data_IF_528421998292
#
_entry.id   IF_528421998292
#
_cell.length_a   1.000
_cell.length_b   1.000
_cell.length_c   1.000
_cell.angle_alpha   90.00
_cell.angle_beta   90.00
_cell.angle_gamma   90.00
#
_symmetry.space_group_name_H-M   'P 1'
#
loop_
_entity.id
_entity.type
_entity.pdbx_description
1 polymer ?
#
# COMPACT_ATOMS: atom_id res chain seq x y z
N UNK A 1 16.37 13.43 5.65
CA UNK A 1 15.08 12.76 6.37
C UNK A 1 13.75 13.46 6.58
N UNK A 2 13.65 14.91 6.24
CA UNK A 2 12.57 15.87 6.31
C UNK A 2 11.65 16.34 4.70
N UNK A 3 12.14 15.86 4.04
CA UNK A 3 11.55 16.60 2.57
C UNK A 3 10.12 15.35 2.16
N UNK A 4 10.66 14.43 2.05
CA UNK A 4 9.42 13.69 1.62
C UNK A 4 8.40 13.43 2.89
N UNK A 5 8.62 13.45 3.77
CA UNK A 5 7.57 13.53 5.05
C UNK A 5 6.69 14.60 5.10
N UNK A 6 7.19 15.87 4.94
CA UNK A 6 6.67 17.31 4.89
C UNK A 6 5.49 17.10 3.43
N UNK A 7 6.25 16.49 2.61
CA UNK A 7 5.25 16.73 1.25
C UNK A 7 3.91 15.31 1.51
N UNK A 8 4.60 14.17 1.81
CA UNK A 8 3.35 13.13 2.24
C UNK A 8 2.17 13.86 3.37
N UNK A 9 2.76 14.21 3.86
CA UNK A 9 1.55 15.13 5.05
C UNK A 9 0.84 16.23 4.23
N UNK A 10 1.64 17.00 3.58
CA UNK A 10 0.85 18.02 2.90
C UNK A 10 -0.10 17.38 1.87
N UNK A 11 0.28 16.20 1.06
CA UNK A 11 -0.57 15.83 -0.08
C UNK A 11 -1.68 15.62 0.94
N UNK A 12 -1.67 13.68 2.08
CA UNK A 12 -3.02 13.79 2.87
C UNK A 12 -3.97 14.59 3.43
N UNK A 13 -3.32 15.77 3.97
CA UNK A 13 -3.45 17.12 4.79
C UNK A 13 -4.21 18.05 3.45
N UNK A 14 -3.57 18.21 2.07
CA UNK A 14 -4.74 18.43 1.33
C UNK A 14 -5.60 17.89 0.68
N UNK A 15 -5.91 16.55 -0.03
CA UNK A 15 -6.89 15.74 0.49
C UNK A 15 -7.97 15.90 1.53
N UNK A 16 -7.59 15.80 2.56
CA UNK A 16 -8.22 15.85 3.87
C UNK A 16 -8.70 17.69 3.53
N UNK A 17 -8.14 18.40 3.59
CA UNK A 17 -8.50 19.77 3.47
C UNK A 17 -9.51 20.60 2.29
N UNK A 18 -8.91 19.75 0.77
CA UNK A 18 -10.56 20.08 0.00
C UNK A 18 -11.58 19.57 0.20
N UNK A 19 -11.65 18.47 1.17
CA UNK A 19 -13.32 18.39 1.28
C UNK A 19 -13.34 19.00 2.57
N UNK A 20 -12.48 19.77 3.81
CA UNK A 20 -13.01 20.29 4.74
C UNK A 20 -13.26 21.67 4.45
N UNK A 21 -12.65 22.47 3.49
CA UNK A 21 -13.11 23.72 2.74
C UNK A 21 -14.56 24.17 2.33
N UNK A 22 -15.19 22.66 2.21
CA UNK A 22 -16.59 22.60 2.09
C UNK A 22 -17.47 22.47 3.14
N UNK A 23 -17.10 21.93 3.99
CA UNK A 23 -18.05 21.18 4.95
C UNK A 23 -17.52 22.39 6.31
N UNK A 24 -16.84 23.44 6.43
CA UNK A 24 -17.65 24.51 7.53
C UNK A 24 -17.94 25.56 7.14
N UNK A 25 -18.88 25.72 5.79
CA UNK A 25 -19.98 26.76 5.97
C UNK A 25 -21.29 26.27 6.40
N UNK A 26 -21.80 24.91 6.26
CA UNK A 26 -22.84 24.50 6.91
C UNK A 26 -22.40 23.38 7.95
N UNK A 27 -23.58 23.83 9.16
CA UNK A 27 -23.32 22.35 10.16
C UNK A 27 -24.64 21.85 9.54
N UNK A 28 -24.84 20.93 8.68
CA UNK A 28 -26.23 20.11 8.54
C UNK A 28 -26.32 18.82 9.26
N UNK A 29 -27.42 18.46 9.98
CA UNK A 29 -27.56 17.68 10.58
C UNK A 29 -26.87 15.90 9.26
N UNK A 30 -26.67 15.04 10.04
CA UNK A 30 -25.91 13.80 9.53
C UNK A 30 -27.02 13.17 8.27
N UNK A 31 -26.79 13.45 7.30
CA UNK A 31 -27.43 12.85 6.02
C UNK A 31 -26.93 11.51 5.53
N UNK A 32 -27.37 10.68 6.10
CA UNK A 32 -27.21 9.19 5.38
C UNK A 32 -27.24 9.31 4.15
N UNK A 33 -25.84 8.55 3.34
CA UNK A 33 -26.20 8.19 1.83
C UNK A 33 -25.03 9.39 1.35
N UNK A 34 -24.12 10.37 1.88
CA UNK A 34 -23.15 10.26 1.06
C UNK A 34 -21.89 9.73 0.51
N UNK A 35 -21.27 10.24 -0.56
CA UNK A 35 -20.48 9.11 -0.86
C UNK A 35 -19.47 9.88 -1.11
N UNK A 36 -18.06 9.26 -1.17
CA UNK A 36 -16.99 9.86 -1.17
C UNK A 36 -15.93 8.90 -2.52
N UNK A 37 -14.94 9.41 -3.10
CA UNK A 37 -14.31 8.52 -4.02
C UNK A 37 -12.29 8.57 -3.00
N UNK A 38 -12.24 7.37 -2.93
CA UNK A 38 -10.95 7.12 -2.06
C UNK A 38 -9.71 7.01 -3.00
N UNK A 39 -9.02 7.67 -3.10
CA UNK A 39 -8.15 6.94 -4.33
C UNK A 39 -7.15 6.56 -3.52
N UNK A 40 -6.29 5.42 -3.52
CA UNK A 40 -5.01 4.84 -2.64
C UNK A 40 -3.84 5.66 -3.49
N UNK A 41 -2.33 5.58 -2.68
CA UNK A 41 -1.40 5.62 -3.41
C UNK A 41 -0.64 4.87 -4.13
N UNK A 42 -0.43 5.81 -5.68
CA UNK A 42 -0.61 4.81 -6.67
C UNK A 42 0.88 4.71 -7.07
N UNK A 43 1.70 4.36 -8.27
CA UNK A 43 3.00 4.10 -8.71
C UNK A 43 2.55 4.14 -10.43
N UNK A 44 3.93 4.72 -10.71
CA UNK A 44 4.07 4.53 -12.18
C UNK A 44 5.38 5.44 -13.06
N UNK A 45 5.62 5.57 -14.02
CA UNK A 45 6.71 5.79 -14.92
C UNK A 45 6.62 7.20 -15.52
N UNK A 46 7.51 8.07 -16.15
CA UNK A 46 7.36 8.87 -17.07
C UNK A 46 5.88 8.72 -17.92
N UNK A 47 5.39 7.56 -18.53
CA UNK A 47 4.56 7.24 -19.55
C UNK A 47 3.49 6.51 -19.01
N UNK A 48 3.24 6.23 -18.03
CA UNK A 48 2.36 5.56 -17.34
C UNK A 48 1.97 5.49 -16.05
N UNK A 49 0.82 5.71 -15.63
CA UNK A 49 0.55 6.08 -14.24
C UNK A 49 -0.43 5.04 -13.70
N UNK A 50 -0.38 4.70 -12.43
CA UNK A 50 -1.06 2.89 -12.13
C UNK A 50 -1.70 3.77 -10.63
N UNK A 51 -2.91 4.03 -10.70
CA UNK A 51 -3.30 3.97 -9.16
C UNK A 51 -5.22 2.87 -8.85
N UNK A 52 -5.40 2.69 -7.35
CA UNK A 52 -6.52 2.03 -7.21
C UNK A 52 -7.37 3.04 -6.67
N UNK A 53 -8.17 3.06 -6.00
CA UNK A 53 -9.25 3.48 -5.30
C UNK A 53 -11.20 2.83 -5.17
N UNK A 54 -11.24 3.38 -4.46
CA UNK A 54 -12.44 2.81 -3.75
C UNK A 54 -13.68 3.93 -4.04
N UNK A 55 -15.34 3.72 -4.46
CA UNK A 55 -16.05 4.77 -4.05
C UNK A 55 -17.09 4.52 -2.59
N UNK A 56 -17.07 4.56 -1.92
CA UNK A 56 -17.97 4.55 -0.57
C UNK A 56 -19.07 5.55 -0.23
N UNK A 57 -19.55 4.99 0.84
CA UNK A 57 -19.64 5.89 1.63
C UNK A 57 -19.49 7.05 3.03
N UNK A 58 -19.66 7.63 3.20
CA UNK A 58 -19.16 9.22 4.05
C UNK A 58 -20.28 8.84 5.17
N UNK A 59 -19.53 8.32 5.90
CA UNK A 59 -20.09 7.85 7.42
C UNK A 59 -19.70 9.25 8.25
N UNK A 60 -19.44 9.93 7.65
CA UNK A 60 -19.03 11.42 8.72
C UNK A 60 -18.10 11.01 9.62
N UNK A 61 -17.15 10.68 9.19
CA UNK A 61 -15.92 10.86 10.07
C UNK A 61 -15.33 12.00 10.34
N UNK A 62 -15.97 12.36 11.77
CA UNK A 62 -15.03 13.76 12.16
C UNK A 62 -13.32 13.52 12.23
N UNK A 63 -13.36 14.67 11.74
CA UNK A 63 -11.84 15.00 12.03
C UNK A 63 -11.18 14.70 12.72
N UNK A 64 -9.77 14.14 13.10
CA UNK A 64 -8.83 13.74 14.12
C UNK A 64 -8.06 15.07 13.92
N UNK A 65 -8.47 15.87 15.61
CA UNK A 65 -8.19 16.71 16.32
C UNK A 65 -6.42 16.22 16.64
N UNK A 66 -5.38 17.28 16.44
CA UNK A 66 -4.26 16.71 16.89
C UNK A 66 -3.79 15.41 17.86
N UNK A 67 -4.44 15.53 18.71
CA UNK A 67 -4.39 14.59 19.60
C UNK A 67 -5.42 13.19 20.11
N UNK A 68 -5.77 12.64 18.51
CA UNK A 68 -6.38 11.43 18.15
C UNK A 68 -5.80 10.31 17.91
N UNK A 69 -5.56 9.23 19.27
CA UNK A 69 -5.02 8.21 19.40
C UNK A 69 -4.99 7.26 18.46
N UNK A 70 -4.16 6.86 17.51
CA UNK A 70 -4.32 5.66 16.68
C UNK A 70 -5.54 4.65 17.19
N UNK A 71 -6.02 4.45 17.99
CA UNK A 71 -7.39 3.98 18.51
C UNK A 71 -8.40 4.56 17.99
N UNK A 72 -8.41 5.92 17.86
CA UNK A 72 -9.59 6.53 16.57
C UNK A 72 -9.51 6.37 15.55
N UNK A 73 -8.29 6.64 14.74
CA UNK A 73 -8.62 6.39 13.36
C UNK A 73 -8.55 4.63 13.12
N UNK A 74 -8.32 3.96 14.00
CA UNK A 74 -8.71 2.49 14.04
C UNK A 74 -10.25 2.01 13.97
N UNK A 75 -10.69 2.86 14.87
CA UNK A 75 -12.38 3.13 14.81
C UNK A 75 -12.81 3.56 13.49
N UNK A 76 -12.57 5.01 12.90
CA UNK A 76 -12.56 5.17 11.47
C UNK A 76 -12.37 4.36 10.54
N UNK A 77 -11.46 3.81 10.04
CA UNK A 77 -10.99 2.64 9.09
C UNK A 77 -12.09 1.47 9.55
N UNK A 78 -12.29 1.33 10.90
CA UNK A 78 -13.46 -0.09 10.97
C UNK A 78 -14.34 0.50 10.24
N UNK A 79 -15.01 1.61 10.62
CA UNK A 79 -16.24 2.25 10.03
C UNK A 79 -16.77 2.46 8.63
N UNK A 80 -15.34 2.75 7.81
CA UNK A 80 -14.95 2.32 6.30
C UNK A 80 -15.41 1.05 6.02
N UNK A 81 -14.60 0.21 6.60
CA UNK A 81 -15.23 -1.23 6.78
C UNK A 81 -16.33 -2.10 6.66
N UNK A 82 -17.49 -0.64 7.28
CA UNK A 82 -18.79 -1.54 7.21
C UNK A 82 -19.25 -0.31 6.59
N UNK A 83 -19.10 0.21 5.68
CA UNK A 83 -19.63 1.11 4.61
C UNK A 83 -20.07 0.23 3.66
N UNK A 84 -21.32 0.39 3.34
CA UNK A 84 -22.17 -0.22 1.99
C UNK A 84 -21.01 -0.12 0.65
N UNK A 85 -21.25 -1.16 -0.25
CA UNK A 85 -20.58 -0.81 -1.17
C UNK A 85 -21.32 -0.04 -2.19
N UNK A 86 -20.80 0.58 -3.43
CA UNK A 86 -20.90 1.22 -4.63
C UNK A 86 -20.74 1.02 -5.67
N UNK A 87 -21.23 -0.35 -5.93
CA UNK A 87 -21.08 -1.12 -7.34
C UNK A 87 -21.64 -0.15 -8.75
N UNK A 88 -20.76 -0.07 -9.47
CA UNK A 88 -20.80 0.32 -11.20
C UNK A 88 -20.77 2.19 -10.87
N UNK A 89 -20.23 2.31 -9.69
CA UNK A 89 -19.80 3.88 -9.68
C UNK A 89 -19.11 4.23 -11.17
N UNK A 90 -19.30 5.38 -11.06
CA UNK A 90 -19.09 5.90 -12.92
C UNK A 90 -18.03 7.30 -12.39
N UNK A 91 -16.69 7.12 -12.17
CA UNK A 91 -15.31 7.85 -11.59
C UNK A 91 -14.66 8.52 -12.86
N UNK A 92 -14.73 9.77 -13.27
CA UNK A 92 -13.97 10.52 -13.84
C UNK A 92 -12.42 10.70 -13.25
N UNK A 93 -11.08 10.58 -14.19
CA UNK A 93 -9.94 10.45 -13.71
C UNK A 93 -9.49 11.69 -14.23
N UNK A 94 -8.61 12.52 -14.00
CA UNK A 94 -8.07 13.46 -15.01
C UNK A 94 -6.54 14.02 -14.72
N UNK A 95 -5.48 13.63 -15.46
CA UNK A 95 -4.29 14.08 -15.25
C UNK A 95 -4.19 15.28 -16.80
N UNK A 96 -3.42 16.56 -15.93
CA UNK A 96 -3.34 17.45 -17.28
C UNK A 96 -4.12 17.84 -18.21
N UNK A 97 -4.00 17.36 -19.16
CA UNK A 97 -4.92 17.60 -20.14
C UNK A 97 -5.63 16.19 -21.16
N UNK A 98 -5.38 15.08 -20.15
CA UNK A 98 -6.01 13.21 -20.21
C UNK A 98 -7.14 13.40 -19.52
N UNK A 99 -8.02 12.70 -19.75
CA UNK A 99 -9.24 12.11 -18.66
C UNK A 99 -9.29 10.62 -19.30
N UNK A 100 -10.40 10.06 -18.17
CA UNK A 100 -10.72 8.78 -18.38
C UNK A 100 -12.22 8.35 -17.31
N UNK A 101 -12.64 7.61 -18.05
CA UNK A 101 -13.70 7.13 -17.15
C UNK A 101 -13.86 6.00 -16.89
N UNK A 102 -13.98 5.42 -15.61
CA UNK A 102 -13.64 4.07 -14.82
C UNK A 102 -14.82 3.79 -14.22
N UNK A 103 -15.21 2.30 -14.42
CA UNK A 103 -16.55 2.19 -13.25
C UNK A 103 -15.96 1.26 -12.37
N UNK A 104 -16.86 1.30 -11.35
CA UNK A 104 -16.57 0.22 -9.42
C UNK A 104 -16.75 -0.86 -10.27
N UNK A 105 -16.38 -2.15 -9.28
CA UNK A 105 -16.50 -3.21 -9.35
C UNK A 105 -17.64 -3.21 -8.36
N UNK A 106 -18.11 -4.73 -8.35
CA UNK A 106 -19.04 -5.33 -7.22
C UNK A 106 -18.57 -5.14 -5.63
N UNK A 107 -17.61 -4.52 -5.27
CA UNK A 107 -17.13 -4.08 -3.88
C UNK A 107 -16.75 -2.46 -3.99
N UNK A 108 -17.05 -1.85 -4.90
CA UNK A 108 -16.83 -0.13 -5.07
C UNK A 108 -15.21 0.02 -5.50
N UNK A 109 -14.48 -1.41 -5.85
CA UNK A 109 -12.71 -0.51 -6.48
C UNK A 109 -13.16 -0.59 -7.71
N UNK A 110 -11.88 0.73 -8.05
CA UNK A 110 -11.69 0.97 -9.37
C UNK A 110 -10.25 1.01 -9.54
N UNK A 111 -9.52 0.62 -10.81
CA UNK A 111 -8.22 0.81 -10.97
C UNK A 111 -8.20 1.76 -12.47
N UNK A 112 -7.10 2.26 -12.64
CA UNK A 112 -6.97 3.46 -12.96
C UNK A 112 -5.33 2.88 -14.06
N UNK A 113 -5.17 2.71 -14.98
CA UNK A 113 -3.92 2.43 -15.76
C UNK A 113 -3.79 3.95 -16.92
N UNK A 114 -3.58 4.70 -16.60
CA UNK A 114 -3.33 6.31 -18.09
C UNK A 114 -1.90 6.03 -18.56
N UNK A 115 -1.94 5.34 -19.89
CA UNK A 115 -1.04 5.78 -20.48
C UNK A 115 -0.92 7.25 -20.98
N UNK A 116 0.13 7.84 -20.69
CA UNK A 116 1.15 9.13 -20.81
C UNK A 116 0.64 9.62 -22.30
N UNK A 117 -0.34 10.20 -23.20
CA UNK A 117 -0.12 10.97 -24.75
C UNK A 117 1.34 11.30 -24.90
N UNK A 118 2.35 11.90 -23.94
CA UNK A 118 3.60 12.58 -23.92
C UNK A 118 4.41 11.79 -22.53
N UNK A 119 5.98 11.26 -22.55
CA UNK A 119 6.37 11.44 -21.66
C UNK A 119 6.45 12.49 -20.44
N UNK A 120 6.60 12.61 -19.24
CA UNK A 120 6.81 13.58 -18.55
C UNK A 120 8.61 14.12 -18.65
N UNK A 121 8.42 15.03 -18.42
CA UNK A 121 9.66 15.82 -18.55
C UNK A 121 10.37 15.75 -17.16
N UNK A 122 11.12 15.26 -16.42
CA UNK A 122 11.59 15.28 -15.00
C UNK A 122 10.47 15.66 -14.11
N UNK A 123 9.77 14.74 -14.62
CA UNK A 123 8.92 14.79 -13.06
C UNK A 123 9.12 14.71 -11.71
N UNK A 124 8.35 15.41 -10.83
CA UNK A 124 8.32 15.37 -9.81
C UNK A 124 8.38 14.26 -9.04
N UNK A 125 8.56 13.53 -8.07
CA UNK A 125 8.55 12.17 -7.12
C UNK A 125 6.71 11.83 -7.02
N UNK A 126 6.07 13.07 -6.97
CA UNK A 126 4.62 12.68 -6.62
C UNK A 126 3.97 13.40 -8.00
N UNK A 127 2.91 13.12 -8.37
CA UNK A 127 2.12 13.65 -9.59
C UNK A 127 0.65 13.60 -9.23
N UNK A 128 -0.06 14.45 -8.88
CA UNK A 128 -1.08 14.26 -8.78
C UNK A 128 -2.27 14.44 -9.37
N UNK A 129 -3.41 13.63 -9.68
CA UNK A 129 -4.81 13.32 -9.97
C UNK A 129 -5.43 13.58 -9.33
N UNK A 130 -6.58 14.32 -10.44
CA UNK A 130 -7.72 14.83 -9.53
C UNK A 130 -9.16 13.56 -10.24
N UNK A 131 -10.20 13.28 -8.78
CA UNK A 131 -11.09 12.40 -9.45
C UNK A 131 -12.52 13.04 -8.93
N UNK A 132 -13.45 12.53 -9.97
CA UNK A 132 -14.99 13.14 -10.29
C UNK A 132 -15.35 12.02 -10.56
N UNK A 133 -16.82 12.04 -9.03
CA UNK A 133 -17.66 10.73 -9.07
C UNK A 133 -18.73 11.69 -9.83
N UNK A 134 -19.27 10.32 -11.20
CA UNK A 134 -20.21 11.28 -12.15
C UNK A 134 -21.40 10.66 -11.57
N UNK A 135 -21.21 8.92 -11.42
CA UNK A 135 -22.70 8.31 -11.01
C UNK A 135 -22.58 7.22 -9.97
N UNK A 136 -23.06 7.44 -8.83
CA UNK A 136 -24.59 7.60 -8.79
C UNK A 136 -24.72 9.23 -8.39
N UNK A 137 -25.33 10.09 -8.18
CA UNK A 137 -25.52 11.48 -7.45
C UNK A 137 -26.61 11.18 -6.73
N UNK A 138 -26.32 11.54 -5.32
CA UNK A 138 -27.17 10.91 -4.25
C UNK A 138 -27.92 12.78 -4.23
N UNK A 139 -29.21 12.93 -4.44
CA UNK A 139 -29.99 13.33 -4.62
C UNK A 139 -30.12 15.40 -4.28
N UNK A 140 -28.88 15.45 -3.04
CA UNK A 140 -29.06 15.93 -2.12
C UNK A 140 -27.11 16.40 -2.06
N UNK A 141 -25.97 15.45 -2.50
CA UNK A 141 -24.76 15.90 -2.58
C UNK A 141 -24.44 16.49 -3.86
N UNK A 142 -23.40 17.36 -3.74
CA UNK A 142 -22.64 18.46 -4.21
C UNK A 142 -21.85 17.33 -5.37
N UNK A 143 -21.09 18.23 -6.57
CA UNK A 143 -20.25 17.12 -6.80
C UNK A 143 -19.01 16.55 -6.34
N UNK A 144 -18.58 15.36 -6.14
CA UNK A 144 -17.88 15.13 -5.19
C UNK A 144 -16.35 14.75 -6.47
N UNK A 145 -15.39 15.88 -5.92
CA UNK A 145 -13.82 15.98 -6.32
C UNK A 145 -13.13 15.27 -5.27
N UNK A 146 -11.61 14.57 -5.34
CA UNK A 146 -10.65 14.37 -4.56
C UNK A 146 -9.72 14.29 -5.50
N UNK A 147 -8.57 14.56 -4.82
CA UNK A 147 -7.73 14.08 -5.26
C UNK A 147 -6.58 13.11 -4.99
N UNK A 148 -5.76 12.48 -5.60
CA UNK A 148 -4.95 11.36 -5.75
C UNK A 148 -3.37 11.57 -6.00
N UNK A 149 -2.50 10.22 -5.16
CA UNK A 149 -1.03 10.87 -5.97
C UNK A 149 -0.74 9.50 -5.99
N UNK A 150 0.35 9.42 -7.18
CA UNK A 150 0.91 8.40 -8.15
C UNK A 150 2.51 8.85 -7.45
N UNK A 151 3.46 7.77 -7.03
CA UNK A 151 4.72 8.43 -7.05
C UNK A 151 5.36 7.74 -8.40
N UNK A 152 6.78 8.14 -8.89
CA UNK A 152 7.15 8.50 -10.48
C UNK A 152 8.46 9.07 -9.79
N UNK A 153 9.23 7.25 -9.79
CA UNK A 153 10.53 7.53 -9.69
C UNK A 153 11.11 7.93 -10.42
N UNK A 154 12.43 9.10 -9.80
CA UNK A 154 13.23 9.44 -10.98
C UNK A 154 14.34 8.15 -11.35
N UNK A 155 14.50 8.80 -12.91
CA UNK A 155 15.80 7.77 -13.50
C UNK A 155 16.92 7.96 -12.20
N UNK A 156 17.26 8.57 -11.54
CA UNK A 156 18.11 8.05 -11.01
C UNK A 156 18.24 7.52 -9.70
N UNK A 157 16.93 6.33 -9.55
CA UNK A 157 16.81 5.62 -8.53
C UNK A 157 17.82 4.50 -8.94
N UNK A 158 18.02 3.62 -8.24
CA UNK A 158 19.00 3.17 -8.14
C UNK A 158 18.69 1.58 -8.21
N UNK A 159 17.59 1.52 -7.44
CA UNK A 159 16.37 0.22 -6.59
C UNK A 159 15.22 0.28 -6.55
N UNK A 160 14.49 -0.68 -6.50
CA UNK A 160 13.10 -0.23 -5.91
C UNK A 160 13.37 -1.32 -4.52
N UNK A 161 12.52 -0.99 -3.52
CA UNK A 161 12.29 -1.71 -2.49
C UNK A 161 10.86 -2.92 -2.73
N UNK A 162 10.81 -3.65 -2.53
CA UNK A 162 9.19 -4.38 -1.77
C UNK A 162 9.56 -5.50 -0.61
N UNK A 163 8.62 -4.89 -0.33
CA UNK A 163 8.70 -5.53 1.10
C UNK A 163 7.18 -5.73 1.69
N UNK A 164 7.44 -7.32 2.19
CA UNK A 164 6.30 -7.56 3.47
C UNK A 164 6.01 -6.92 4.39
N UNK A 165 4.40 -6.59 5.12
CA UNK A 165 4.36 -5.93 6.09
C UNK A 165 4.05 -6.53 7.43
N UNK A 166 3.30 -8.06 7.53
CA UNK A 166 3.33 -9.39 8.56
C UNK A 166 4.30 -9.71 8.99
N UNK A 167 4.31 -9.13 10.26
CA UNK A 167 5.73 -10.02 10.77
C UNK A 167 7.38 -9.53 10.14
N UNK A 168 7.12 -8.71 9.03
CA UNK A 168 8.37 -8.52 8.56
C UNK A 168 8.49 -6.66 9.01
N UNK A 169 7.70 -5.89 8.56
CA UNK A 169 7.52 -4.48 9.33
C UNK A 169 7.07 -4.30 11.03
N UNK A 170 6.03 -4.95 10.72
CA UNK A 170 4.95 -5.05 11.89
C UNK A 170 4.86 -6.14 12.81
N UNK A 171 5.27 -6.10 13.90
CA UNK A 171 5.31 -7.47 15.11
C UNK A 171 4.03 -8.03 15.17
N UNK A 172 3.43 -8.89 14.43
CA UNK A 172 1.71 -9.38 14.79
C UNK A 172 1.67 -10.67 15.24
N UNK A 173 2.78 -11.49 15.45
CA UNK A 173 3.10 -12.82 16.46
C UNK A 173 2.03 -13.86 16.25
N UNK A 174 1.77 -14.61 14.87
CA UNK A 174 1.12 -15.45 14.39
C UNK A 174 -0.46 -15.23 14.86
N UNK A 175 -0.70 -14.10 14.60
CA UNK A 175 -1.83 -13.11 14.90
C UNK A 175 -2.45 -12.29 13.34
N UNK A 176 -3.08 -12.50 12.37
CA UNK A 176 -3.16 -11.65 11.36
C UNK A 176 -3.52 -10.46 12.04
N UNK A 177 -2.92 -9.22 11.14
CA UNK A 177 -3.62 -7.88 11.56
C UNK A 177 -4.98 -7.61 11.57
N UNK A 178 -5.91 -8.44 10.90
CA UNK A 178 -7.29 -8.26 10.94
C UNK A 178 -7.90 -9.03 12.71
N UNK A 179 -7.03 -10.08 12.94
CA UNK A 179 -7.33 -10.01 14.57
C UNK A 179 -7.19 -9.52 15.56
N UNK A 180 -6.10 -8.80 14.99
CA UNK A 180 -4.87 -7.67 15.88
C UNK A 180 -6.03 -6.61 15.94
N UNK A 181 -6.40 -5.67 14.53
CA UNK A 181 -7.46 -4.94 14.85
C UNK A 181 -9.01 -5.25 15.39
N UNK A 182 -9.26 -5.95 15.34
CA UNK A 182 -10.40 -6.71 16.08
C UNK A 182 -10.16 -6.65 17.64
N UNK A 183 -8.96 -6.79 18.10
CA UNK A 183 -8.94 -7.09 19.12
C UNK A 183 -8.37 -5.32 19.97
N UNK A 184 -7.84 -3.83 18.76
CA UNK A 184 -7.77 -3.12 19.46
C UNK A 184 -8.75 -2.30 19.59
N UNK A 185 -9.85 -2.78 18.21
CA UNK A 185 -10.98 -2.10 18.70
C UNK A 185 -11.57 -2.71 20.03
N UNK A 186 -11.56 -3.69 20.77
CA UNK A 186 -12.28 -4.26 21.62
C UNK A 186 -11.59 -3.80 23.09
N UNK A 187 -10.63 -2.99 23.26
CA UNK A 187 -9.87 -2.37 24.09
C UNK A 187 -8.41 -2.70 24.46
N UNK A 188 -7.72 -3.07 24.01
CA UNK A 188 -6.25 -3.21 24.35
C UNK A 188 -5.12 -2.97 22.99
N UNK A 189 -5.06 -1.31 23.87
CA UNK A 189 -4.64 -0.45 22.71
C UNK A 189 -3.08 -0.66 23.06
N UNK A 190 -2.50 -1.61 23.30
CA UNK A 190 -0.66 -1.27 23.93
C UNK A 190 0.03 -2.12 23.11
N UNK A 191 0.03 -2.54 22.04
CA UNK A 191 1.63 -3.20 21.44
C UNK A 191 1.19 -3.42 20.24
N UNK A 192 1.49 -2.34 19.00
CA UNK A 192 1.69 -2.38 17.75
C UNK A 192 3.30 -1.74 17.37
N UNK A 193 4.20 -2.59 18.02
CA UNK A 193 5.54 -1.70 17.58
C UNK A 193 5.94 -2.12 16.09
N UNK A 194 6.68 -1.17 15.59
CA UNK A 194 7.60 -1.68 14.25
C UNK A 194 8.69 -2.45 15.09
N UNK A 195 9.30 -3.50 14.66
CA UNK A 195 10.39 -4.19 14.69
C UNK A 195 11.63 -2.82 14.93
N UNK A 196 12.70 -3.82 15.68
CA UNK A 196 13.33 -2.13 16.01
C UNK A 196 14.49 -2.32 15.29
N UNK A 197 14.98 -0.90 14.47
CA UNK A 197 15.58 -0.51 13.56
C UNK A 197 14.81 -0.39 12.26
N UNK A 198 13.69 -0.56 12.40
CA UNK A 198 12.85 -0.79 10.57
C UNK A 198 13.31 0.23 10.61
N UNK A 199 12.69 1.59 10.92
CA UNK A 199 12.23 2.58 10.19
C UNK A 199 14.00 2.94 10.02
N UNK A 200 14.87 3.07 10.32
CA UNK A 200 16.07 3.16 9.79
C UNK A 200 17.12 3.15 9.13
N UNK A 201 16.55 1.76 8.94
CA UNK A 201 16.82 0.77 7.51
C UNK A 201 16.01 0.90 6.61
N UNK A 202 14.74 1.12 6.31
CA UNK A 202 13.77 1.36 5.13
C UNK A 202 14.41 3.18 5.01
N UNK A 203 14.78 3.68 5.70
CA UNK A 203 14.88 4.97 5.44
C UNK A 203 16.46 5.21 4.85
N UNK A 204 17.39 4.42 5.26
CA UNK A 204 18.50 3.80 4.50
C UNK A 204 18.79 3.63 3.48
N UNK A 205 17.45 2.90 3.10
CA UNK A 205 17.35 1.67 1.30
C UNK A 205 17.16 2.70 0.75
N UNK A 206 15.82 3.83 0.94
CA UNK A 206 14.46 4.84 0.49
C UNK A 206 15.71 6.04 0.00
N UNK A 207 16.60 6.73 0.75
CA UNK A 207 17.29 7.76 0.39
C UNK A 207 16.86 8.76 0.13
N UNK A 208 15.57 8.76 -0.20
CA UNK A 208 14.33 10.23 -0.85
C UNK A 208 14.65 9.66 -2.44
N UNK A 209 15.68 8.80 -2.50
CA UNK A 209 15.21 8.70 -4.21
C UNK A 209 14.79 6.88 -4.63
N UNK A 210 14.86 5.78 -3.59
CA UNK A 210 14.56 4.51 -3.91
C UNK A 210 12.83 4.28 -3.99
N UNK A 211 11.86 3.82 -4.97
CA UNK A 211 11.04 3.52 -3.94
C UNK A 211 10.77 2.74 -3.70
N UNK A 212 9.56 2.80 -2.35
CA UNK A 212 9.32 1.10 -1.55
C UNK A 212 8.10 1.41 -2.12
N UNK A 213 7.90 0.31 -1.99
CA UNK A 213 6.16 -0.79 -2.16
C UNK A 213 6.11 -1.87 -1.35
N UNK A 214 5.06 -1.63 -0.62
CA UNK A 214 4.50 -2.86 0.46
C UNK A 214 3.53 -3.35 -0.56
N UNK A 215 3.56 -5.38 0.30
CA UNK A 215 2.51 -6.01 -0.60
C UNK A 215 2.05 -6.75 0.69
N UNK A 216 1.13 -6.56 1.01
CA UNK A 216 0.42 -7.60 2.42
C UNK A 216 -0.77 -8.55 1.74
N UNK A 217 -0.94 -9.53 2.22
CA UNK A 217 -2.00 -10.41 2.60
C UNK A 217 -3.05 -9.81 3.31
N UNK A 218 -2.89 -8.81 3.83
CA UNK A 218 -3.89 -8.35 4.63
C UNK A 218 -5.12 -7.61 3.67
N UNK A 219 -6.31 -7.69 3.93
CA UNK A 219 -7.27 -6.81 3.08
C UNK A 219 -7.34 -5.69 3.18
N UNK A 220 -7.69 -4.81 1.59
CA UNK A 220 -8.05 -3.34 1.37
C UNK A 220 -8.59 -2.04 2.86
N UNK A 221 -9.72 -2.63 3.40
CA UNK A 221 -9.93 -2.26 4.56
C UNK A 221 -8.95 -1.88 5.68
N UNK A 222 -7.87 -2.06 6.03
CA UNK A 222 -6.56 -2.04 6.59
C UNK A 222 -6.21 -0.94 6.02
N UNK A 223 -6.06 -0.59 4.84
CA UNK A 223 -4.91 0.54 4.11
C UNK A 223 -4.44 1.17 4.99
N UNK A 224 -5.65 2.65 5.56
CA UNK A 224 -5.43 3.76 6.49
C UNK A 224 -4.68 3.23 7.62
N UNK A 225 -4.92 1.96 8.42
CA UNK A 225 -4.28 1.93 9.64
C UNK A 225 -2.84 1.22 9.14
N UNK A 226 -2.61 1.04 8.30
CA UNK A 226 -1.24 0.75 8.00
C UNK A 226 -0.49 1.92 7.44
N UNK A 227 -1.17 2.85 7.02
CA UNK A 227 -0.49 4.02 5.86
C UNK A 227 -0.32 4.65 7.49
N UNK A 228 -1.03 5.01 8.36
CA UNK A 228 -0.80 5.46 9.90
C UNK A 228 0.05 4.99 10.75
N UNK A 229 0.59 3.62 10.72
CA UNK A 229 1.18 3.07 11.25
C UNK A 229 2.66 2.98 10.71
N UNK A 230 2.61 3.26 9.53
CA UNK A 230 4.00 3.70 9.08
C UNK A 230 4.76 5.32 9.03
N UNK A 231 3.64 6.06 8.92
CA UNK A 231 3.76 7.68 9.14
C UNK A 231 3.99 7.81 11.26
N UNK A 232 3.45 7.49 11.94
CA UNK A 232 3.59 7.38 13.31
C UNK A 232 4.96 6.91 14.01
N UNK A 233 5.39 6.21 12.93
CA UNK A 233 6.71 4.99 13.51
C UNK A 233 7.92 5.49 12.28
N UNK A 234 7.97 6.55 11.88
CA UNK A 234 8.84 7.69 10.79
C UNK A 234 9.63 6.66 9.77
N UNK A 235 8.36 5.37 9.09
CA UNK A 235 8.94 4.14 8.75
C UNK A 235 8.50 5.26 7.10
N UNK A 236 9.27 4.89 5.98
CA UNK A 236 9.03 5.45 5.22
C UNK A 236 7.40 4.85 4.09
N UNK A 237 6.71 6.16 3.30
CA UNK A 237 5.34 5.41 2.96
C UNK A 237 5.65 5.05 1.45
N UNK A 238 5.41 4.16 0.68
CA UNK A 238 5.26 3.76 -0.53
C UNK A 238 3.21 3.15 -0.83
N UNK A 239 3.77 2.83 -1.95
CA UNK A 239 2.13 1.96 -2.38
C UNK A 239 2.24 0.91 -1.84
N UNK A 240 1.08 0.45 -1.31
CA UNK A 240 0.89 -0.43 -0.35
C UNK A 240 -0.61 -1.44 -1.14
N UNK A 241 0.02 -2.59 -1.29
CA UNK A 241 -0.71 -3.54 -2.41
C UNK A 241 -1.39 -4.63 -1.45
N UNK A 242 -2.62 -4.35 -1.40
CA UNK A 242 -3.57 -4.79 -0.72
C UNK A 242 -4.44 -6.36 -1.12
N UNK A 243 -5.02 -7.25 -0.40
CA UNK A 243 -5.74 -8.30 -0.84
C UNK A 243 -6.88 -8.17 -0.91
N UNK A 244 -7.81 -8.57 -2.27
CA UNK A 244 -8.97 -8.28 -1.93
C UNK A 244 -9.86 -9.62 -1.42
N UNK A 245 -10.51 -9.42 -0.49
CA UNK A 245 -11.46 -10.60 0.56
C UNK A 245 -13.24 -10.78 -0.36
N UNK A 246 -12.81 -9.96 -1.57
CA UNK A 246 -14.14 -10.18 -2.04
C UNK A 246 -15.07 -11.86 -3.28
N UNK A 247 -16.03 -11.96 -2.42
CA UNK A 247 -16.41 -13.92 -2.84
C UNK A 247 -16.98 -13.48 -4.47
N UNK A 248 -16.00 -13.90 -5.07
CA UNK A 248 -16.25 -13.74 -6.66
C UNK A 248 -17.39 -15.24 -6.64
N UNK A 249 -18.27 -14.70 -7.06
CA UNK A 249 -19.23 -15.73 -7.25
C UNK A 249 -19.05 -16.71 -8.15
N UNK A 250 -18.39 -17.06 -8.80
CA UNK A 250 -17.39 -17.98 -9.84
C UNK A 250 -16.46 -18.41 -9.56
N UNK A 251 -15.77 -18.29 -8.26
CA UNK A 251 -14.22 -18.48 -7.68
C UNK A 251 -14.70 -19.43 -6.22
N UNK A 252 -15.35 -20.77 -6.57
CA UNK A 252 -15.46 -21.28 -4.81
C UNK A 252 -13.66 -21.70 -4.68
N UNK A 253 -12.68 -20.84 -4.55
CA UNK A 253 -11.66 -21.02 -4.22
C UNK A 253 -11.40 -20.00 -3.80
N UNK A 254 -10.84 -19.73 -2.41
CA UNK A 254 -10.04 -18.34 -1.75
C UNK A 254 -8.50 -18.28 -2.91
N UNK A 255 -8.18 -17.54 -3.71
CA UNK A 255 -7.31 -17.36 -4.28
C UNK A 255 -6.35 -17.75 -3.84
N UNK A 256 -5.21 -18.24 -3.60
CA UNK A 256 -4.48 -18.69 -2.97
C UNK A 256 -3.16 -17.28 -2.23
N UNK A 257 -3.03 -17.22 -0.89
CA UNK A 257 -2.15 -16.35 -0.55
C UNK A 257 -0.94 -15.75 -1.57
N UNK A 258 -0.23 -17.03 -1.65
CA UNK A 258 0.95 -16.49 -2.65
C UNK A 258 0.67 -16.03 -3.48
N UNK A 259 -0.97 -16.26 -4.37
CA UNK A 259 -1.14 -15.83 -6.07
C UNK A 259 -1.21 -14.44 -5.87
N UNK A 260 -1.81 -13.51 -4.86
CA UNK A 260 -2.03 -11.99 -4.63
C UNK A 260 -0.79 -11.39 -4.39
N UNK A 261 0.50 -11.97 -4.16
CA UNK A 261 1.20 -11.46 -3.71
C UNK A 261 2.39 -11.74 -4.98
N UNK A 262 2.45 -12.66 -5.74
CA UNK A 262 3.30 -13.04 -6.58
C UNK A 262 2.89 -12.20 -8.12
N UNK A 263 2.00 -11.64 -7.94
CA UNK A 263 0.71 -10.91 -9.16
C UNK A 263 1.29 -9.70 -9.04
N UNK A 264 1.25 -9.14 -7.82
CA UNK A 264 1.35 -7.07 -7.83
C UNK A 264 2.90 -7.21 -7.74
N UNK A 265 4.07 -8.34 -7.04
CA UNK A 265 5.35 -8.14 -7.35
C UNK A 265 5.90 -8.08 -8.94
N UNK A 266 5.12 -9.04 -9.64
CA UNK A 266 5.09 -9.08 -11.00
C UNK A 266 4.73 -7.59 -11.59
N UNK A 267 3.57 -7.30 -11.38
CA UNK A 267 2.92 -5.90 -12.09
C UNK A 267 4.27 -4.92 -11.77
N UNK A 268 4.70 -4.73 -10.52
CA UNK A 268 5.93 -3.42 -9.98
C UNK A 268 6.90 -3.66 -11.01
N UNK A 269 7.57 -5.12 -11.12
CA UNK A 269 8.84 -5.51 -12.22
C UNK A 269 8.50 -4.97 -13.40
N UNK A 270 6.85 -5.32 -13.86
CA UNK A 270 7.00 -5.43 -15.43
C UNK A 270 6.65 -3.48 -15.55
N UNK A 271 6.09 -2.44 -14.68
CA UNK A 271 6.23 -1.04 -14.50
C UNK A 271 7.71 -0.86 -14.78
N UNK A 272 8.38 -1.36 -14.24
CA UNK A 272 10.01 -0.56 -14.24
C UNK A 272 10.74 -1.40 -14.63
N UNK A 273 10.98 -1.89 -15.71
CA UNK A 273 11.36 -3.30 -16.50
C UNK A 273 13.23 -3.20 -16.12
N UNK A 274 13.60 -2.00 -15.79
CA UNK A 274 14.99 -1.96 -15.42
C UNK A 274 15.73 -2.07 -14.24
N UNK A 275 14.59 -1.58 -13.61
CA UNK A 275 14.87 -1.26 -11.85
C UNK A 275 15.12 -2.38 -11.21
N UNK A 276 16.82 -2.34 -10.81
CA UNK A 276 16.69 -3.78 -9.92
C UNK A 276 15.98 -3.73 -8.62
N UNK A 277 15.26 -4.83 -7.75
CA UNK A 277 14.59 -4.56 -6.30
C UNK A 277 15.91 -5.07 -5.25
N UNK A 278 15.29 -4.89 -4.08
CA UNK A 278 15.45 -5.93 -2.60
C UNK A 278 14.38 -6.13 -2.43
N UNK A 279 14.23 -7.55 -1.89
CA UNK A 279 12.84 -7.65 -1.39
C UNK A 279 13.03 -8.58 -0.27
N UNK A 280 12.01 -7.95 0.72
CA UNK A 280 12.06 -8.33 2.30
C UNK A 280 10.66 -8.50 2.81
N UNK A 281 11.03 -9.79 3.72
CA UNK A 281 9.74 -10.69 3.80
C UNK A 281 10.27 -11.45 5.26
N UNK A 282 9.30 -12.37 5.29
CA UNK A 282 9.66 -13.12 7.27
C UNK A 282 9.63 -14.54 6.28
N UNK A 283 9.59 -15.83 7.53
CA UNK A 283 9.48 -16.86 7.50
C UNK A 283 8.39 -17.58 7.76
N UNK A 284 7.35 -16.78 8.33
CA UNK A 284 6.51 -17.48 8.35
C UNK A 284 5.00 -17.61 7.75
N UNK A 285 5.19 -16.53 6.62
CA UNK A 285 4.44 -16.55 5.41
C UNK A 285 5.06 -17.41 4.47
N UNK A 286 4.48 -17.40 2.75
CA UNK A 286 5.17 -18.04 1.89
C UNK A 286 6.02 -16.67 0.95
N UNK A 287 6.72 -15.42 1.79
CA UNK A 287 7.73 -14.79 1.34
C UNK A 287 8.55 -15.35 0.53
N UNK A 288 9.37 -16.56 1.11
CA UNK A 288 10.50 -17.06 0.64
C UNK A 288 10.44 -17.82 -0.77
N UNK A 289 9.24 -18.48 -0.77
CA UNK A 289 8.87 -19.58 -1.65
C UNK A 289 8.64 -17.85 -3.08
N UNK A 290 7.92 -17.34 -2.88
CA UNK A 290 7.29 -16.27 -3.69
C UNK A 290 8.61 -15.45 -4.04
N UNK A 291 9.27 -15.34 -3.46
CA UNK A 291 10.41 -14.43 -3.70
C UNK A 291 11.47 -15.17 -4.47
N UNK A 292 11.62 -16.85 -4.75
CA UNK A 292 12.36 -17.54 -5.56
C UNK A 292 11.76 -17.96 -6.79
N UNK A 293 10.40 -17.84 -6.56
CA UNK A 293 10.06 -17.85 -8.07
C UNK A 293 10.09 -16.08 -8.99
N UNK A 294 10.16 -15.70 -7.97
CA UNK A 294 10.51 -13.89 -9.12
C UNK A 294 11.56 -14.05 -9.30
N UNK A 295 12.49 -14.23 -8.56
CA UNK A 295 14.16 -14.87 -9.13
C UNK A 295 14.12 -15.39 -10.25
N UNK A 296 13.39 -16.44 -10.80
CA UNK A 296 13.15 -16.96 -11.76
C UNK A 296 12.59 -16.75 -12.31
N UNK A 297 11.65 -15.59 -12.46
CA UNK A 297 10.52 -14.77 -13.44
C UNK A 297 11.87 -13.82 -14.58
N UNK A 298 12.56 -12.91 -12.67
CA UNK A 298 13.24 -11.67 -13.17
C UNK A 298 14.55 -12.01 -12.82
N UNK A 299 15.34 -13.17 -13.51
CA UNK A 299 16.83 -12.98 -13.25
C UNK A 299 17.78 -11.97 -13.14
N UNK A 300 18.68 -11.84 -12.76
CA UNK A 300 19.34 -10.46 -12.34
C UNK A 300 18.94 -9.12 -12.20
N UNK A 301 17.48 -9.21 -11.54
CA UNK A 301 16.81 -7.92 -11.49
C UNK A 301 16.54 -8.18 -9.60
N UNK A 302 17.01 -9.00 -8.99
CA UNK A 302 16.93 -8.91 -7.17
C UNK A 302 18.49 -9.01 -7.20
N UNK A 303 18.97 -7.61 -6.03
CA UNK A 303 20.16 -7.55 -5.73
C UNK A 303 20.02 -8.36 -4.78
N UNK A 304 18.92 -8.10 -3.75
CA UNK A 304 19.02 -9.23 -2.42
C UNK A 304 17.51 -9.79 -1.67
N UNK A 305 17.21 -10.46 -1.13
CA UNK A 305 16.57 -11.51 -0.54
C UNK A 305 17.04 -11.45 1.15
N UNK A 306 15.99 -10.58 2.15
CA UNK A 306 15.96 -10.30 3.27
C UNK A 306 14.92 -11.41 4.08
N UNK A 307 15.10 -12.37 4.95
CA UNK A 307 13.71 -12.83 5.21
C UNK A 307 14.06 -13.23 6.82
N UNK A 308 13.10 -11.89 7.36
CA UNK A 308 13.18 -12.39 9.20
C UNK A 308 13.08 -13.74 9.54
N UNK A 309 13.80 -14.46 10.09
CA UNK A 309 13.36 -15.43 11.00
C UNK A 309 12.09 -15.32 12.31
N UNK A 310 10.92 -15.23 11.64
CA UNK A 310 10.18 -15.28 12.98
C UNK A 310 9.23 -16.63 13.17
N UNK A 311 10.04 -18.26 12.54
CA UNK A 311 9.47 -18.97 12.93
C UNK A 311 10.61 -20.20 12.73
N UNK A 312 11.30 -19.93 14.30
CA UNK A 312 12.62 -20.58 14.73
C UNK A 312 12.10 -22.05 14.74
N UNK A 313 11.97 -22.81 13.03
CA UNK A 313 12.16 -24.27 13.51
C UNK A 313 13.04 -25.01 12.41
N UNK A 314 13.90 -25.62 12.91
CA UNK A 314 14.74 -26.54 12.11
C UNK A 314 14.27 -27.16 10.65
N UNK A 315 13.20 -26.96 10.26
CA UNK A 315 12.63 -27.81 9.32
C UNK A 315 12.21 -26.49 8.18
N UNK A 316 11.53 -25.49 9.16
CA UNK A 316 11.73 -24.16 8.05
C UNK A 316 12.76 -23.75 7.46
N UNK A 317 13.93 -23.74 8.30
CA UNK A 317 15.39 -22.94 8.24
C UNK A 317 15.65 -23.61 7.18
N UNK A 318 15.66 -25.03 7.28
CA UNK A 318 16.55 -26.41 6.02
C UNK A 318 15.00 -25.92 4.83
N UNK A 319 14.12 -25.85 4.60
CA UNK A 319 13.72 -25.43 3.76
C UNK A 319 14.05 -24.11 3.12
N UNK A 320 14.02 -22.90 3.71
CA UNK A 320 14.49 -21.62 3.39
C UNK A 320 16.13 -21.97 2.80
N UNK A 321 16.96 -22.49 3.44
CA UNK A 321 18.20 -22.70 3.11
C UNK A 321 18.52 -23.45 1.57
N UNK A 322 17.52 -24.37 1.31
CA UNK A 322 17.26 -24.90 0.11
C UNK A 322 16.57 -23.93 -0.91
N UNK A 323 15.53 -22.99 -0.71
CA UNK A 323 15.68 -22.22 -1.54
C UNK A 323 16.74 -20.78 -1.80
N UNK A 324 17.53 -20.58 -0.93
CA UNK A 324 18.66 -19.73 -1.20
C UNK A 324 19.25 -20.47 -1.93
N UNK A 325 19.50 -21.63 -2.12
CA UNK A 325 20.63 -22.25 -2.93
C UNK A 325 19.79 -22.52 -4.69
N UNK A 326 18.72 -22.12 -4.61
CA UNK A 326 17.86 -22.05 -6.06
C UNK A 326 17.93 -20.60 -6.05
N UNK A 327 17.98 -19.74 -5.14
CA UNK A 327 17.80 -18.16 -5.84
C UNK A 327 19.46 -17.80 -5.84
N UNK A 328 20.59 -18.24 -5.24
CA UNK A 328 21.83 -18.38 -5.92
C UNK A 328 22.41 -18.91 -6.89
N UNK A 329 21.13 -19.57 -7.79
CA UNK A 329 21.84 -19.76 -9.20
C UNK A 329 21.03 -19.00 -10.04
N UNK A 330 20.24 -18.18 -9.98
CA UNK A 330 19.48 -16.91 -10.24
C UNK A 330 20.23 -15.78 -10.14
N UNK A 331 21.51 -16.03 -9.59
CA UNK A 331 22.18 -14.72 -8.89
C UNK A 331 22.02 -13.67 -8.18
N UNK A 332 21.58 -14.06 -7.22
CA UNK A 332 20.61 -12.98 -6.42
C UNK A 332 21.01 -14.00 -4.58
N UNK A 333 20.91 -13.23 -3.69
CA UNK A 333 21.25 -13.88 -2.30
C UNK A 333 19.99 -14.12 -1.71
N UNK A 334 19.81 -14.63 -0.73
CA UNK A 334 18.53 -14.82 0.36
C UNK A 334 19.52 -15.14 1.57
N UNK A 335 19.08 -13.94 2.31
CA UNK A 335 19.61 -13.88 3.33
C UNK A 335 18.39 -14.27 4.91
N UNK A 336 18.43 -14.83 5.47
CA UNK A 336 17.48 -15.57 6.37
C UNK A 336 18.44 -14.83 8.01
N UNK A 337 17.79 -13.49 8.21
CA UNK A 337 17.79 -12.63 9.23
C UNK A 337 17.07 -12.26 10.47
N UNK A 338 17.94 -12.55 11.78
CA UNK A 338 17.40 -13.01 12.81
C UNK A 338 16.49 -11.32 13.37
N UNK A 339 17.74 -10.34 12.73
CA UNK A 339 16.54 -8.84 13.05
C UNK A 339 17.47 -7.84 12.08
N UNK A 340 16.51 -6.82 12.01
CA UNK A 340 16.79 -5.55 11.10
C UNK A 340 18.45 -5.24 10.98
N UNK A 341 19.00 -5.33 12.15
CA UNK A 341 20.18 -4.72 12.37
C UNK A 341 21.49 -5.68 11.13
N UNK A 342 20.88 -7.45 11.23
CA UNK A 342 21.81 -8.36 10.70
C UNK A 342 21.48 -7.89 9.22
N UNK A 343 19.85 -7.73 8.81
CA UNK A 343 19.65 -7.43 7.02
C UNK A 343 21.03 -6.23 6.94
N UNK A 344 20.39 -5.37 8.02
CA UNK A 344 21.28 -3.65 7.49
C UNK A 344 22.85 -3.93 7.16
N UNK A 345 23.87 -4.94 8.20
CA UNK A 345 25.09 -5.56 7.55
C UNK A 345 25.36 -6.22 6.41
N UNK A 346 24.68 -7.13 5.87
CA UNK A 346 24.31 -7.53 4.93
C UNK A 346 24.26 -6.52 3.63
N UNK A 347 23.07 -5.45 3.87
CA UNK A 347 22.70 -4.36 2.61
C UNK A 347 23.80 -3.48 2.77
N UNK A 348 25.02 -3.65 3.27
CA UNK A 348 25.78 -2.48 3.56
C UNK A 348 26.87 -2.90 2.63
#
# INVERSE_FOLDING_TARGET
VGRWRDRFHSLIYQAERFVDRKKNEIKRPFLRDELMVFPYLGYGTAKELYLKGRVLEDKGIADASDDASLLRNLIDSYKRFDSDETPNAEVRVRFQQQQEDVLTDHEGYFEVRLNLNAPLKNPDYFQELSFELLAPHPAKQEDVFTMGTVIVPSERAEFGIISDMDDTVLQTGATSLLSMAKKTLLGNSRTRLPFEGVAAFYAALHRDLNPLFYVSSSPWNLYDLLVDFLDVNDIPVGPIMLRDWGIKEDEFLPTSHGTHKLDSITNIFETYPKLPFILIGDSGEEDPEIYSDIVERFPERILGIFIRDVVATDERSDAIAELAQKVKQGKSELFLVKDTIEAARHAA
#
